data_IF_744295996465
#
_entry.id   IF_744295996465
#
_cell.length_a   1.000
_cell.length_b   1.000
_cell.length_c   1.000
_cell.angle_alpha   90.00
_cell.angle_beta   90.00
_cell.angle_gamma   90.00
#
_symmetry.space_group_name_H-M   'P 1'
#
loop_
_entity.id
_entity.type
_entity.pdbx_description
1 polymer ?
#
# COMPACT_ATOMS: atom_id res chain seq x y z
N UNK A 1 9.34 -7.30 -9.67
CA UNK A 1 9.25 -5.86 -9.48
C UNK A 1 7.89 -6.02 -9.31
N UNK A 2 7.41 -5.48 -8.05
CA UNK A 2 5.85 -4.97 -7.91
C UNK A 2 5.39 -3.51 -7.91
N UNK A 3 5.37 -2.80 -8.68
CA UNK A 3 4.66 -1.65 -9.38
C UNK A 3 3.66 -1.67 -8.65
N UNK A 4 3.46 -0.45 -7.32
CA UNK A 4 2.02 -0.16 -6.96
C UNK A 4 1.84 1.81 -7.32
N UNK A 5 0.79 1.89 -7.90
CA UNK A 5 0.75 3.31 -8.06
C UNK A 5 -0.39 3.68 -6.91
N UNK A 6 0.12 4.42 -6.26
CA UNK A 6 -1.03 5.29 -5.05
C UNK A 6 -1.83 6.57 -6.08
N UNK A 7 -3.42 6.35 -5.13
CA UNK A 7 -3.74 7.38 -5.37
C UNK A 7 -3.71 9.21 -5.94
N UNK A 8 -1.92 8.93 -4.87
CA UNK A 8 -1.56 10.66 -4.97
C UNK A 8 -1.06 10.78 -6.20
N UNK A 9 -0.83 9.64 -6.86
CA UNK A 9 0.18 9.45 -8.72
C UNK A 9 1.20 9.28 -8.30
N UNK A 10 1.86 8.94 -6.56
CA UNK A 10 2.82 8.50 -6.67
C UNK A 10 3.11 6.71 -7.11
N UNK A 11 4.24 6.38 -7.73
CA UNK A 11 4.50 5.20 -7.78
C UNK A 11 5.90 4.81 -7.21
N UNK A 12 5.43 3.52 -6.34
CA UNK A 12 6.72 2.63 -5.43
C UNK A 12 6.86 1.19 -5.73
N UNK A 13 8.01 1.00 -6.09
CA UNK A 13 8.74 -0.72 -6.42
C UNK A 13 8.87 -1.31 -5.56
N UNK A 14 8.38 -2.24 -5.02
CA UNK A 14 8.84 -3.83 -4.45
C UNK A 14 9.02 -4.95 -4.95
N UNK A 15 10.05 -5.72 -4.12
CA UNK A 15 10.95 -6.47 -4.73
C UNK A 15 9.80 -8.02 -4.95
N UNK A 16 8.85 -8.07 -3.80
CA UNK A 16 8.60 -9.09 -3.36
C UNK A 16 6.82 -8.71 -3.24
N UNK A 17 6.22 -9.81 -2.98
CA UNK A 17 4.70 -9.36 -2.50
C UNK A 17 4.29 -9.26 -1.74
N UNK A 18 3.78 -8.17 -1.09
CA UNK A 18 3.68 -7.85 0.28
C UNK A 18 2.06 -7.22 0.41
N UNK A 19 1.67 -6.88 1.87
CA UNK A 19 0.47 -6.41 1.96
C UNK A 19 0.09 -5.15 2.24
N UNK A 20 -0.80 -4.72 1.76
CA UNK A 20 -1.16 -3.56 1.92
C UNK A 20 -0.62 -2.68 3.43
N UNK A 21 -0.36 -3.44 4.33
CA UNK A 21 -0.28 -2.86 5.91
C UNK A 21 1.51 -2.69 5.48
N UNK A 22 2.15 -3.53 4.39
CA UNK A 22 3.26 -3.40 4.18
C UNK A 22 4.12 -2.35 3.48
N UNK A 23 2.94 -1.76 2.64
CA UNK A 23 2.63 -0.71 1.76
C UNK A 23 2.56 0.36 2.42
N UNK A 24 1.13 0.30 3.43
CA UNK A 24 1.26 1.54 4.07
C UNK A 24 2.37 2.19 5.21
N UNK A 25 2.80 0.81 5.71
CA UNK A 25 4.22 1.12 7.18
C UNK A 25 5.45 1.81 5.41
N UNK A 26 5.77 1.43 4.86
CA UNK A 26 6.47 1.93 3.66
C UNK A 26 6.00 3.17 3.58
N UNK A 27 4.91 3.52 3.41
CA UNK A 27 5.01 5.48 3.31
C UNK A 27 5.25 6.48 4.52
N UNK A 28 4.43 5.81 5.73
CA UNK A 28 5.11 5.75 7.56
C UNK A 28 4.29 5.12 8.15
N UNK A 29 4.79 4.87 9.65
CA UNK A 29 4.46 4.36 10.45
C UNK A 29 3.06 5.36 11.59
N UNK A 30 2.85 6.38 10.84
CA UNK A 30 0.95 6.83 10.93
C UNK A 30 0.51 6.46 10.18
N UNK A 31 0.74 6.28 9.26
CA UNK A 31 -0.11 5.84 8.21
C UNK A 31 -0.43 4.25 8.40
N UNK A 32 0.62 3.47 8.92
CA UNK A 32 0.33 1.93 8.91
C UNK A 32 -0.27 1.87 10.17
N UNK A 33 -0.41 2.92 11.28
CA UNK A 33 -1.28 2.97 12.32
C UNK A 33 -2.59 2.92 12.32
N UNK A 34 -2.44 3.72 11.17
CA UNK A 34 -4.50 4.16 11.00
C UNK A 34 -5.00 3.55 9.76
N UNK A 35 -3.87 2.96 8.98
CA UNK A 35 -4.48 1.71 7.79
C UNK A 35 -5.07 0.57 8.59
N UNK A 36 -6.85 0.64 8.27
CA UNK A 36 -7.68 -0.36 8.56
C UNK A 36 -7.58 -1.48 7.91
N UNK A 37 -7.53 -1.28 6.43
CA UNK A 37 -7.35 -2.36 5.19
C UNK A 37 -7.10 -1.19 4.34
N UNK A 38 -7.02 -2.15 3.05
CA UNK A 38 -7.00 -1.31 1.60
C UNK A 38 -7.87 -1.16 0.83
N UNK A 39 -7.88 -0.41 -0.02
CA UNK A 39 -8.56 -0.54 -1.62
C UNK A 39 -7.26 -0.73 -2.63
N UNK A 40 -7.28 -1.93 -3.34
CA UNK A 40 -6.76 -2.78 -5.00
C UNK A 40 -7.96 -2.75 -6.06
N UNK A 41 -7.94 -1.73 -6.68
CA UNK A 41 -8.61 -1.93 -8.09
C UNK A 41 -10.23 -1.67 -7.56
N UNK A 42 -10.72 -1.23 -6.96
CA UNK A 42 -11.69 -1.04 -6.48
C UNK A 42 -12.38 -2.11 -5.26
N UNK A 43 -11.72 -2.78 -5.12
CA UNK A 43 -12.25 -3.62 -4.33
C UNK A 43 -11.53 -3.42 -2.90
N UNK A 44 -11.95 -3.15 -2.27
CA UNK A 44 -11.48 -3.44 -0.54
C UNK A 44 -11.16 -4.95 -0.20
N UNK A 45 -9.75 -4.89 0.63
CA UNK A 45 -9.40 -6.02 1.20
C UNK A 45 -8.76 -5.70 2.32
N UNK A 46 -7.76 -6.44 3.27
CA UNK A 46 -7.42 -6.55 4.41
C UNK A 46 -5.75 -7.33 3.96
#
# INVERSE_FOLDING_TARGET
MISIQLPDGSRREYPAALTVGDVAASIGTGLAKAALGGKVDGKVVD
#
